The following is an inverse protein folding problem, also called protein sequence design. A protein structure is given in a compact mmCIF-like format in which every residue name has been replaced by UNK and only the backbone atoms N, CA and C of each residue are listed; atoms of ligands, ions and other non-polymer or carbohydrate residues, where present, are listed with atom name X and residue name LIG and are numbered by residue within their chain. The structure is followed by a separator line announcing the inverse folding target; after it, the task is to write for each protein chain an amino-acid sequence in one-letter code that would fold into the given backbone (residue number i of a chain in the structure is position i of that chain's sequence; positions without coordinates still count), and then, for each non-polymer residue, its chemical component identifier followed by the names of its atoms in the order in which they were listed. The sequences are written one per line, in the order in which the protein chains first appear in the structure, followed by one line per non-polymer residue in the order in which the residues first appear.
data_IF_518016485592
#
_entry.id   IF_518016485592
#
_cell.length_a   1.000
_cell.length_b   1.000
_cell.length_c   1.000
_cell.angle_alpha   90.00
_cell.angle_beta   90.00
_cell.angle_gamma   90.00
#
_symmetry.space_group_name_H-M   'P 1'
#
loop_
_entity.id
_entity.type
_entity.pdbx_description
1 polymer ?
#
# COMPACT_ATOMS: atom_id res chain seq x y z
N UNK A 1 -26.00 11.21 23.55
CA UNK A 1 -26.66 10.67 23.00
C UNK A 1 -25.59 10.62 21.38
N UNK A 2 -24.49 9.81 21.76
CA UNK A 2 -23.36 10.20 20.83
C UNK A 2 -22.56 9.19 20.20
N UNK A 3 -23.44 7.73 20.79
CA UNK A 3 -22.23 6.36 20.27
C UNK A 3 -22.20 5.95 19.12
N UNK A 4 -23.71 5.96 18.65
CA UNK A 4 -23.91 4.86 17.12
C UNK A 4 -23.34 5.40 16.00
N UNK A 5 -23.15 6.67 15.89
CA UNK A 5 -22.22 7.11 14.22
C UNK A 5 -20.90 6.43 14.23
N UNK A 6 -20.29 6.68 15.49
CA UNK A 6 -18.73 6.41 15.58
C UNK A 6 -18.78 4.67 15.31
N UNK A 7 -19.84 3.75 16.00
CA UNK A 7 -19.49 2.10 14.82
C UNK A 7 -19.56 1.98 13.84
N UNK A 8 -20.49 2.49 13.34
CA UNK A 8 -20.52 2.65 11.88
C UNK A 8 -19.44 2.77 11.06
N UNK A 9 -19.01 4.00 11.39
CA UNK A 9 -18.20 4.04 10.55
C UNK A 9 -16.79 3.07 10.82
N UNK A 10 -16.66 2.65 11.76
CA UNK A 10 -15.60 1.43 12.29
C UNK A 10 -15.85 0.05 11.28
N UNK A 11 -16.94 0.32 11.55
CA UNK A 11 -17.20 -1.20 10.53
C UNK A 11 -17.56 -1.21 9.01
N UNK A 12 -17.19 0.04 9.14
CA UNK A 12 -17.43 0.68 6.93
C UNK A 12 -16.10 0.26 6.61
N UNK A 13 -14.73 0.44 7.37
CA UNK A 13 -13.36 0.57 7.25
C UNK A 13 -12.94 -1.20 7.02
N UNK A 14 -13.79 -2.29 7.67
CA UNK A 14 -13.32 -3.43 7.88
C UNK A 14 -13.24 -4.65 6.67
N UNK A 15 -13.76 -4.34 5.52
CA UNK A 15 -13.91 -4.96 4.44
C UNK A 15 -12.80 -4.40 3.55
N UNK A 16 -12.44 -3.27 3.46
CA UNK A 16 -11.15 -2.23 2.82
C UNK A 16 -10.02 -3.11 3.52
N UNK A 17 -9.81 -3.23 4.56
CA UNK A 17 -8.28 -3.49 5.20
C UNK A 17 -8.23 -5.20 5.17
N UNK A 18 -9.31 -6.00 5.04
CA UNK A 18 -9.26 -7.20 4.87
C UNK A 18 -8.98 -6.96 3.01
N UNK A 19 -9.55 -6.65 2.23
CA UNK A 19 -8.89 -6.57 0.67
C UNK A 19 -7.53 -6.36 0.75
N UNK A 20 -7.10 -5.03 1.17
CA UNK A 20 -5.48 -4.78 1.62
C UNK A 20 -4.94 -5.84 2.02
N UNK A 21 -5.31 -6.63 3.39
CA UNK A 21 -4.49 -7.74 3.94
C UNK A 21 -4.77 -8.86 2.51
N UNK A 22 -5.64 -9.58 1.78
CA UNK A 22 -5.86 -10.32 0.75
C UNK A 22 -4.68 -10.12 -0.42
N UNK A 23 -4.63 -8.68 -0.85
CA UNK A 23 -4.24 -8.22 -1.84
C UNK A 23 -2.30 -8.26 -1.48
N UNK A 24 -2.03 -7.56 -0.06
CA UNK A 24 -0.69 -7.71 0.35
C UNK A 24 -0.21 -9.00 0.39
N UNK A 25 -0.82 -9.96 0.81
CA UNK A 25 -0.82 -11.45 1.42
C UNK A 25 -0.44 -12.51 -0.10
N UNK A 26 -1.21 -11.78 -0.97
CA UNK A 26 -0.97 -12.99 -2.57
C UNK A 26 -0.23 -12.39 -2.91
N UNK A 27 0.57 -10.78 -3.08
CA UNK A 27 1.64 -10.27 -3.23
C UNK A 27 2.52 -10.43 -2.88
N UNK A 28 3.05 -11.03 -1.02
CA UNK A 28 3.66 -11.68 -0.67
C UNK A 28 4.13 -12.94 -0.56
N UNK A 29 2.96 -13.76 -0.82
CA UNK A 29 3.18 -15.37 -1.74
C UNK A 29 3.43 -15.60 -2.35
N UNK A 30 2.99 -14.81 -3.95
CA UNK A 30 3.87 -14.85 -5.15
C UNK A 30 5.52 -14.11 -4.93
N UNK A 31 5.47 -13.36 -4.42
CA UNK A 31 6.84 -12.45 -4.22
C UNK A 31 7.60 -14.00 -3.31
N UNK A 32 7.13 -14.97 -2.00
CA UNK A 32 8.23 -15.79 -1.63
C UNK A 32 8.21 -16.77 -2.18
N UNK A 33 6.95 -17.03 -3.70
CA UNK A 33 7.76 -18.75 -4.36
C UNK A 33 8.69 -18.10 -5.57
N UNK A 34 8.36 -17.04 -5.54
CA UNK A 34 9.06 -16.59 -7.07
C UNK A 34 10.72 -16.12 -5.97
N UNK A 35 10.78 -15.95 -5.27
CA UNK A 35 12.27 -15.18 -4.40
C UNK A 35 12.80 -16.97 -4.37
N UNK A 36 12.27 -17.62 -4.04
CA UNK A 36 12.38 -19.45 -3.66
C UNK A 36 13.12 -19.79 -4.65
N UNK A 37 12.36 -19.95 -5.72
CA UNK A 37 12.98 -20.66 -6.80
C UNK A 37 13.90 -20.22 -8.01
N UNK A 38 14.16 -18.48 -7.15
CA UNK A 38 15.07 -18.23 -8.04
C UNK A 38 16.80 -18.39 -7.43
N UNK A 39 16.44 -18.85 -6.30
CA UNK A 39 17.54 -19.16 -5.64
C UNK A 39 18.06 -18.72 -4.27
N UNK A 40 17.20 -17.29 -4.18
CA UNK A 40 17.18 -16.28 -3.21
C UNK A 40 16.89 -16.56 -1.56
N UNK A 41 16.57 -18.22 -1.52
CA UNK A 41 16.01 -18.18 -0.64
C UNK A 41 15.80 -18.03 0.83
N UNK A 42 17.33 -17.05 0.97
CA UNK A 42 17.57 -16.03 2.42
C UNK A 42 16.90 -15.40 2.70
N UNK A 43 16.29 -14.87 1.10
CA UNK A 43 15.24 -13.53 1.68
C UNK A 43 14.09 -13.59 2.03
N UNK A 44 13.22 -15.11 1.70
CA UNK A 44 12.25 -14.88 1.63
C UNK A 44 11.43 -14.83 3.20
N UNK A 45 12.79 -15.46 4.77
CA UNK A 45 12.05 -15.22 5.96
C UNK A 45 12.15 -13.79 5.61
N UNK A 46 12.76 -12.98 5.69
CA UNK A 46 12.86 -11.33 5.71
C UNK A 46 11.82 -10.66 4.96
N UNK A 47 11.87 -10.65 4.13
CA UNK A 47 10.87 -10.87 3.05
C UNK A 47 9.16 -10.92 4.04
N UNK A 48 8.59 -12.40 4.14
CA UNK A 48 7.42 -12.37 4.71
C UNK A 48 7.45 -11.61 6.14
N UNK A 49 8.26 -11.65 7.29
CA UNK A 49 8.32 -10.72 8.20
C UNK A 49 8.21 -9.20 7.87
N UNK A 50 8.69 -8.02 6.73
CA UNK A 50 8.40 -6.99 6.33
C UNK A 50 7.23 -6.87 5.66
N UNK A 51 6.58 -7.99 5.05
CA UNK A 51 5.29 -7.73 4.47
C UNK A 51 4.26 -7.80 5.82
N UNK A 52 4.60 -8.80 7.16
CA UNK A 52 3.86 -9.33 8.12
C UNK A 52 3.68 -7.70 8.82
N UNK A 53 4.83 -7.30 9.06
CA UNK A 53 4.69 -5.80 9.51
C UNK A 53 3.81 -4.89 8.58
N UNK A 54 4.10 -4.96 7.58
CA UNK A 54 3.21 -3.89 6.27
C UNK A 54 2.10 -3.96 6.68
N UNK A 55 1.46 -5.00 7.21
CA UNK A 55 -0.16 -5.38 7.15
C UNK A 55 -0.45 -5.09 8.85
N UNK A 56 0.15 -5.89 9.46
CA UNK A 56 0.49 -5.23 10.72
C UNK A 56 0.09 -3.48 11.46
N UNK A 57 0.77 -3.10 10.75
CA UNK A 57 0.72 -1.77 10.52
C UNK A 57 -0.93 -1.36 9.97
N UNK A 58 -1.05 -1.74 8.83
CA UNK A 58 -2.59 -1.12 8.31
C UNK A 58 -3.84 -1.76 9.34
N UNK A 59 -3.43 -3.12 10.22
CA UNK A 59 -4.61 -3.11 11.74
C UNK A 59 -3.86 -1.91 12.71
N UNK A 60 -2.80 -1.97 13.02
CA UNK A 60 -2.57 -0.99 14.00
C UNK A 60 -3.03 0.33 13.78
N UNK A 61 -3.19 0.80 12.51
CA UNK A 61 -4.13 2.55 11.97
C UNK A 61 -5.20 2.30 12.04
N UNK A 62 -5.65 1.41 11.54
CA UNK A 62 -7.43 1.13 12.08
C UNK A 62 -7.57 1.00 13.60
N UNK A 63 -6.96 0.49 14.75
CA UNK A 63 -7.36 0.42 15.94
C UNK A 63 -6.46 1.82 16.45
N UNK A 64 -6.15 2.41 16.15
CA UNK A 64 -5.05 3.80 16.52
C UNK A 64 -5.49 5.02 15.90
N UNK A 65 -6.76 5.00 14.91
CA UNK A 65 -6.39 6.04 14.39
C UNK A 65 -7.45 7.25 15.14
N UNK A 66 -8.01 7.32 16.27
CA UNK A 66 -8.31 8.14 16.49
C UNK A 66 -7.38 9.32 17.38
N UNK A 67 -6.08 8.51 17.49
CA UNK A 67 -4.91 8.78 18.12
C UNK A 67 -4.17 10.50 16.95
N UNK A 68 -4.53 11.65 17.48
CA UNK A 68 -4.48 13.28 16.42
C UNK A 68 -3.24 13.10 15.60
N UNK A 69 -1.98 12.39 16.33
CA UNK A 69 -0.51 12.23 16.06
C UNK A 69 -0.08 10.83 15.42
N UNK A 70 -0.68 9.83 15.39
CA UNK A 70 -0.41 8.45 15.07
C UNK A 70 -0.14 8.40 13.42
N UNK A 71 -1.40 9.26 12.70
CA UNK A 71 -1.02 9.03 11.23
C UNK A 71 0.52 9.50 10.48
N UNK A 72 1.39 10.46 11.42
CA UNK A 72 2.34 10.56 11.10
C UNK A 72 3.19 9.22 11.11
N UNK A 73 3.43 9.10 12.14
CA UNK A 73 4.14 7.94 12.80
C UNK A 73 3.69 6.10 11.23
N UNK A 74 2.50 6.50 11.60
CA UNK A 74 2.19 5.51 10.54
C UNK A 74 2.60 5.85 9.30
N UNK A 75 2.43 6.89 8.53
CA UNK A 75 2.90 6.89 7.24
C UNK A 75 4.32 6.86 6.96
N UNK A 76 4.70 7.62 7.95
CA UNK A 76 6.20 7.22 7.64
C UNK A 76 6.69 6.23 7.96
N UNK A 77 6.62 5.34 8.59
CA UNK A 77 6.77 4.17 8.92
C UNK A 77 6.44 2.79 7.74
N UNK A 78 5.51 3.38 6.88
CA UNK A 78 4.84 2.79 5.81
C UNK A 78 5.57 2.69 4.64
N UNK A 79 6.05 4.01 4.74
CA UNK A 79 6.76 5.20 3.58
C UNK A 79 8.34 3.96 3.55
N UNK A 80 8.74 3.66 5.01
CA UNK A 80 10.08 3.34 5.07
C UNK A 80 10.11 1.99 4.47
N UNK A 81 9.04 1.33 5.17
CA UNK A 81 9.14 -0.38 4.80
C UNK A 81 8.50 -0.48 3.40
N UNK A 82 7.97 0.84 2.32
CA UNK A 82 8.11 0.40 1.05
C UNK A 82 9.20 0.76 0.37
N UNK A 83 10.02 1.65 0.91
CA UNK A 83 11.56 2.09 0.39
C UNK A 83 12.02 0.52 0.84
N UNK A 84 12.57 -0.05 1.91
CA UNK A 84 13.01 -1.35 2.18
C UNK A 84 12.75 -2.76 1.59
N UNK A 85 11.27 -3.01 1.39
CA UNK A 85 10.55 -3.87 0.73
C UNK A 85 10.92 -3.75 -1.19
N UNK A 86 11.07 -2.63 -1.80
CA UNK A 86 11.09 -1.70 -2.83
C UNK A 86 12.92 -2.44 -3.05
N UNK A 87 13.78 -2.19 -2.58
CA UNK A 87 15.13 -1.60 -2.62
C UNK A 87 15.36 -3.28 -1.95
N UNK A 88 14.92 -4.24 -1.64
CA UNK A 88 15.69 -5.68 -1.93
C UNK A 88 15.83 -6.63 -2.82
N UNK A 89 16.62 -7.08 -3.28
CA UNK A 89 17.24 -7.64 -4.44
C UNK A 89 16.36 -8.93 -4.89
N UNK A 90 15.03 -8.55 -5.11
CA UNK A 90 14.23 -9.86 -6.23
C UNK A 90 14.28 -9.45 -7.46
N UNK A 91 14.72 -8.58 -8.01
CA UNK A 91 14.89 -8.44 -9.53
C UNK A 91 14.68 -7.15 -9.86
N UNK A 92 14.77 -6.49 -10.88
CA UNK A 92 14.79 -5.24 -11.20
C UNK A 92 13.10 -5.09 -11.73
N UNK A 93 12.58 -6.02 -12.35
CA UNK A 93 10.93 -6.24 -12.91
C UNK A 93 10.22 -6.21 -11.41
N UNK A 94 10.65 -7.53 -10.76
CA UNK A 94 9.52 -7.15 -8.95
C UNK A 94 9.52 -6.13 -8.28
N UNK A 95 10.79 -5.90 -8.06
CA UNK A 95 11.35 -4.11 -7.36
C UNK A 95 9.83 -3.20 -7.73
N UNK A 96 10.12 -3.02 -8.91
CA UNK A 96 9.09 -1.79 -9.62
C UNK A 96 7.75 -2.11 -9.26
N UNK A 97 7.28 -3.44 -9.45
CA UNK A 97 5.61 -4.25 -9.32
C UNK A 97 5.78 -3.95 -7.69
N UNK A 98 6.36 -4.40 -7.18
CA UNK A 98 6.45 -4.23 -5.88
C UNK A 98 5.78 -3.00 -5.22
N UNK A 99 7.26 -1.78 -5.57
CA UNK A 99 6.79 -0.38 -5.13
C UNK A 99 5.43 -0.02 -5.79
N UNK A 100 5.09 -0.14 -6.90
CA UNK A 100 3.75 0.33 -7.61
C UNK A 100 2.40 0.05 -6.83
N UNK A 101 2.69 -1.34 -6.39
CA UNK A 101 1.42 -2.01 -5.70
C UNK A 101 1.22 -1.55 -4.40
N UNK A 102 2.84 -1.56 -3.57
CA UNK A 102 2.55 -1.24 -2.19
C UNK A 102 1.94 0.40 -1.62
N UNK A 103 2.68 0.87 -2.76
CA UNK A 103 2.15 3.01 -2.88
C UNK A 103 1.21 3.12 -3.18
N UNK A 104 0.43 2.52 -4.41
CA UNK A 104 -1.37 2.83 -4.46
C UNK A 104 -1.93 2.15 -3.73
N UNK A 105 -1.62 0.95 -3.21
CA UNK A 105 -2.28 0.71 -1.06
C UNK A 105 -2.43 1.67 -0.64
N UNK A 106 -1.37 2.49 -0.69
CA UNK A 106 -1.14 3.64 0.74
C UNK A 106 -2.06 4.64 0.14
N UNK A 107 -1.99 5.25 -1.23
CA UNK A 107 -2.85 6.07 -1.60
C UNK A 107 -4.33 6.03 -1.57
N UNK A 108 -4.67 4.65 -2.15
CA UNK A 108 -6.12 4.12 -1.66
C UNK A 108 -6.19 4.49 -0.24
N UNK A 109 -5.90 3.93 0.62
CA UNK A 109 -5.89 3.98 2.08
C UNK A 109 -5.85 5.35 2.37
N UNK A 110 -5.37 6.51 1.88
CA UNK A 110 -5.31 7.79 2.29
C UNK A 110 -6.24 8.44 1.71
N UNK A 111 -6.71 8.24 0.47
CA UNK A 111 -8.28 8.41 -0.21
C UNK A 111 -9.38 8.28 0.24
N UNK A 112 -9.42 6.97 1.08
CA UNK A 112 -10.39 6.58 1.84
C UNK A 112 -10.54 6.84 3.44
N UNK A 113 -9.58 7.32 3.78
CA UNK A 113 -9.80 7.58 4.88
C UNK A 113 -9.79 8.93 5.46
N UNK A 114 -9.09 9.63 4.97
CA UNK A 114 -9.15 11.27 4.87
C UNK A 114 -10.29 12.10 3.47
N UNK A 115 -11.14 11.16 2.86
CA UNK A 115 -11.64 12.24 1.64
C UNK A 115 -11.15 12.89 1.00
N UNK A 116 -11.70 13.96 1.16
CA UNK A 116 -11.77 15.18 -0.35
C UNK A 116 -11.04 15.97 0.46
N UNK A 117 -9.47 15.60 1.16
CA UNK A 117 -9.10 16.53 2.20
C UNK A 117 -7.95 16.94 1.73
N UNK A 118 -7.19 17.82 2.55
CA UNK A 118 -5.79 18.66 1.74
C UNK A 118 -5.01 17.53 2.47
N UNK A 119 -5.30 17.02 3.77
CA UNK A 119 -4.61 16.04 3.82
C UNK A 119 -4.17 14.38 2.97
N UNK A 120 -5.16 14.10 2.70
CA UNK A 120 -5.78 13.13 1.25
C UNK A 120 -4.17 13.28 0.40
N UNK A 121 -4.66 14.71 0.04
CA UNK A 121 -3.89 15.33 -1.20
C UNK A 121 -2.29 15.23 -1.25
N UNK A 122 -2.04 16.00 0.61
CA UNK A 122 -0.55 15.34 0.58
C UNK A 122 -0.15 14.23 0.70
N UNK A 123 -0.57 13.70 1.51
CA UNK A 123 0.01 11.90 1.19
C UNK A 123 -0.03 11.72 0.07
N UNK A 124 -1.04 11.83 -1.09
CA UNK A 124 -1.09 10.81 -2.23
C UNK A 124 -0.02 11.62 -2.78
N UNK A 125 0.20 12.97 -3.08
CA UNK A 125 1.31 13.57 -3.53
C UNK A 125 2.82 12.74 -3.39
N UNK A 126 3.15 12.90 -1.82
CA UNK A 126 4.00 12.22 -1.24
C UNK A 126 4.26 10.81 -2.13
N UNK A 127 2.86 10.02 -1.73
CA UNK A 127 3.38 8.07 -2.01
C UNK A 127 3.83 8.47 -3.87
N UNK A 128 3.21 9.77 -4.33
CA UNK A 128 3.36 9.48 -6.27
C UNK A 128 4.39 10.27 -6.45
N UNK A 129 5.12 10.28 -5.66
CA UNK A 129 6.79 11.20 -5.72
C UNK A 129 7.32 10.15 -5.03
N UNK A 130 7.24 9.43 -4.05
CA UNK A 130 8.11 7.79 -3.44
C UNK A 130 7.90 6.72 -4.60
N UNK A 131 7.25 7.00 -5.17
CA UNK A 131 6.64 5.90 -6.39
C UNK A 131 7.79 6.10 -7.48
N UNK A 132 7.31 7.29 -8.11
CA UNK A 132 7.97 7.91 -9.12
C UNK A 132 9.94 7.47 -8.82
N UNK A 133 10.39 8.17 -7.77
CA UNK A 133 11.76 8.43 -7.10
C UNK A 133 12.11 6.21 -7.25
N UNK A 134 11.07 5.15 -6.61
CA UNK A 134 11.37 4.19 -6.50
C UNK A 134 11.68 3.44 -8.09
N UNK A 135 10.41 4.06 -8.96
CA UNK A 135 10.76 3.75 -9.97
C UNK A 135 12.20 3.74 -11.24
N UNK A 136 12.23 5.22 -10.95
CA UNK A 136 13.63 5.77 -11.39
C UNK A 136 14.74 4.51 -11.01
N UNK A 137 14.67 4.29 -9.84
CA UNK A 137 16.03 3.57 -9.54
C UNK A 137 15.98 2.55 -9.96
N UNK A 138 14.66 1.46 -9.54
CA UNK A 138 14.88 0.02 -9.91
C UNK A 138 13.99 -0.41 -11.68
N UNK A 139 13.95 0.29 -12.43
CA UNK A 139 13.30 0.14 -13.19
C UNK A 139 14.16 0.87 -14.79
N UNK A 140 14.32 0.42 -15.59
CA UNK A 140 15.20 0.51 -16.84
C UNK A 140 14.35 2.09 -17.80
N UNK A 141 14.97 3.07 -18.05
CA UNK A 141 14.34 4.16 -19.05
C UNK A 141 13.53 3.47 -19.90
N UNK A 142 13.94 2.36 -20.76
CA UNK A 142 12.98 1.59 -22.05
C UNK A 142 11.85 0.90 -21.43
N UNK A 143 12.09 0.43 -19.93
CA UNK A 143 10.45 -0.21 -19.42
C UNK A 143 9.95 0.63 -18.67
N UNK A 144 10.20 2.03 -18.10
CA UNK A 144 9.26 2.96 -17.81
C UNK A 144 7.99 2.95 -18.28
N UNK A 145 7.48 3.45 -19.57
CA UNK A 145 6.95 3.68 -19.82
C UNK A 145 5.56 2.72 -19.95
N UNK A 146 6.09 1.01 -19.87
CA UNK A 146 5.24 -0.28 -19.84
C UNK A 146 4.56 -0.24 -18.43
N UNK A 147 5.64 0.00 -17.60
CA UNK A 147 5.67 0.07 -15.85
C UNK A 147 4.79 1.20 -15.95
N UNK A 148 4.26 2.19 -16.30
CA UNK A 148 3.91 3.20 -15.96
C UNK A 148 2.39 2.58 -16.22
N UNK A 149 2.08 2.19 -17.26
CA UNK A 149 0.97 1.95 -17.91
C UNK A 149 0.03 0.97 -17.19
N UNK A 150 0.89 -0.31 -17.05
CA UNK A 150 0.23 -1.06 -15.73
C UNK A 150 -0.17 0.04 -14.48
N UNK A 151 1.04 0.40 -14.12
CA UNK A 151 0.40 1.40 -12.35
C UNK A 151 -0.49 2.22 -12.76
N UNK A 152 -0.85 2.91 -13.65
CA UNK A 152 -2.17 3.54 -14.29
C UNK A 152 -3.43 2.39 -14.31
N UNK A 153 -3.45 1.52 -15.24
CA UNK A 153 -4.40 0.51 -14.90
C UNK A 153 -4.92 0.65 -13.87
N UNK A 154 -3.83 -0.33 -13.09
CA UNK A 154 -4.26 -0.86 -11.12
C UNK A 154 -4.56 0.27 -10.67
N UNK A 155 -3.68 1.39 -10.45
CA UNK A 155 -4.35 2.33 -9.99
C UNK A 155 -5.48 2.99 -10.23
N UNK A 156 -5.79 2.85 -11.41
CA UNK A 156 -7.70 3.29 -12.09
C UNK A 156 -8.61 2.24 -10.99
N UNK A 157 -7.98 0.58 -11.32
CA UNK A 157 -9.03 0.09 -10.50
C UNK A 157 -9.70 0.02 -9.32
N UNK A 158 -7.99 0.36 -8.32
CA UNK A 158 -7.80 0.35 -6.71
C UNK A 158 -8.35 2.01 -6.39
N UNK A 159 -8.62 2.97 -7.36
CA UNK A 159 -9.22 4.10 -7.13
C UNK A 159 -10.71 4.11 -7.38
N UNK A 160 -11.04 3.42 -8.43
CA UNK A 160 -12.95 2.84 -8.93
C UNK A 160 -13.32 2.15 -7.33
N UNK A 161 -12.52 0.73 -7.27
CA UNK A 161 -12.67 0.41 -6.30
C UNK A 161 -13.15 1.09 -4.45
N UNK A 162 -12.15 1.94 -4.98
CA UNK A 162 -12.00 3.17 -3.46
C UNK A 162 -13.53 3.70 -3.56
N UNK A 163 -13.60 4.46 -4.76
CA UNK A 163 -14.87 5.46 -4.93
C UNK A 163 -16.38 4.45 -4.51
N UNK A 164 -16.06 3.15 -5.31
CA UNK A 164 -17.17 2.44 -5.53
C UNK A 164 -17.70 2.52 -3.64
N UNK A 165 -16.78 1.57 -2.93
CA UNK A 165 -16.77 1.48 -1.57
C UNK A 165 -16.88 2.67 -0.99
N UNK A 166 -16.19 3.59 -0.87
CA UNK A 166 -17.19 5.19 -0.04
C UNK A 166 -18.21 5.60 -0.73
N UNK A 167 -18.65 4.94 -1.94
CA UNK A 167 -20.20 5.67 -2.29
C UNK A 167 -21.08 4.74 -1.44
N UNK A 168 -20.93 3.63 -1.49
CA UNK A 168 -21.89 2.18 -0.85
C UNK A 168 -21.59 2.12 0.89
N UNK A 169 -20.71 3.29 1.34
CA UNK A 169 -20.73 3.38 2.68
C UNK A 169 -21.16 4.95 2.88
N UNK A 170 -21.58 5.71 2.11
CA UNK A 170 -21.71 7.05 2.03
C UNK A 170 -23.88 6.72 2.38
#
# INVERSE_FOLDING_TARGET
METTTRRDEKFTGIPFYLFITLLLGSVTLGNALFTARDGNAALVGPSLVLFAAHIGLYWSNFALMTKPRWWIVYYAAQATLIVILASLPYGIDSNGTLAATLTITQVGEALGLWGNSRRALGLGLFYATLLALLLMQSVSPARLPGVAATILVNGTFFVLLMVLYNQQLA
#
